data_IF_127473454819
#
_entry.id   IF_127473454819
#
_cell.length_a   1.000
_cell.length_b   1.000
_cell.length_c   1.000
_cell.angle_alpha   90.00
_cell.angle_beta   90.00
_cell.angle_gamma   90.00
#
_symmetry.space_group_name_H-M   'P 1'
#
loop_
_entity.id
_entity.type
_entity.pdbx_description
1 polymer ?
#
# COMPACT_ATOMS: atom_id res chain seq x y z
N UNK A 1 -10.45 19.14 8.99
CA UNK A 1 -10.25 17.62 9.87
C UNK A 1 -11.05 16.02 9.22
N UNK A 2 -12.31 16.61 8.67
CA UNK A 2 -12.61 15.37 8.42
C UNK A 2 -12.42 14.42 6.92
N UNK A 3 -11.95 15.52 5.59
CA UNK A 3 -10.72 14.73 5.23
C UNK A 3 -9.47 14.60 5.43
N UNK A 4 -8.58 14.43 6.63
CA UNK A 4 -7.36 13.63 6.83
C UNK A 4 -7.88 12.30 7.05
N UNK A 5 -9.16 11.91 7.91
CA UNK A 5 -9.84 10.92 8.80
C UNK A 5 -9.80 10.14 7.65
N UNK A 6 -10.76 10.14 6.34
CA UNK A 6 -11.18 9.74 5.52
C UNK A 6 -10.01 9.20 4.24
N UNK A 7 -9.20 9.82 4.17
CA UNK A 7 -7.78 9.54 3.29
C UNK A 7 -7.15 8.67 4.16
N UNK A 8 -6.93 8.71 5.86
CA UNK A 8 -6.48 7.82 6.56
C UNK A 8 -6.62 5.94 6.54
N UNK A 9 -8.01 6.25 6.70
CA UNK A 9 -8.93 5.16 6.64
C UNK A 9 -8.53 4.50 5.52
N UNK A 10 -8.49 5.22 4.17
CA UNK A 10 -8.62 4.50 2.98
C UNK A 10 -6.93 4.23 2.68
N UNK A 11 -6.18 4.92 3.13
CA UNK A 11 -4.66 4.46 3.02
C UNK A 11 -4.64 2.97 4.23
N UNK A 12 -5.12 3.06 5.10
CA UNK A 12 -4.74 1.98 5.65
C UNK A 12 -5.24 0.30 5.25
N UNK A 13 -6.49 0.29 4.58
CA UNK A 13 -7.23 -0.27 3.97
C UNK A 13 -6.81 -0.88 2.56
N UNK A 14 -5.63 -0.08 2.16
CA UNK A 14 -5.14 -0.06 0.88
C UNK A 14 -3.50 -0.52 1.21
N UNK A 15 -2.93 -0.05 2.73
CA UNK A 15 -1.97 -0.60 3.19
C UNK A 15 -2.03 -2.28 3.59
N UNK A 16 -2.82 -2.36 4.05
CA UNK A 16 -3.42 -3.91 4.66
C UNK A 16 -3.70 -5.04 3.60
N UNK A 17 -4.16 -4.33 2.40
CA UNK A 17 -4.61 -5.00 1.26
C UNK A 17 -3.16 -5.41 0.92
N UNK A 18 -1.60 -4.02 0.06
CA UNK A 18 -1.11 -4.46 0.12
C UNK A 18 0.12 -5.71 0.45
N UNK A 19 -0.04 -5.43 1.96
CA UNK A 19 0.34 -6.56 2.96
C UNK A 19 0.43 -7.93 2.88
N UNK A 20 -1.07 -8.44 2.10
CA UNK A 20 -1.96 -9.19 2.11
C UNK A 20 -1.55 -9.97 1.12
N UNK A 21 -1.50 -9.08 0.12
CA UNK A 21 -1.19 -9.40 -1.31
C UNK A 21 0.57 -9.96 -1.52
N UNK A 22 1.08 -8.84 -0.63
CA UNK A 22 2.48 -8.84 -0.66
C UNK A 22 3.16 -10.27 0.25
N UNK A 23 2.70 -10.76 1.23
CA UNK A 23 2.65 -11.93 2.32
C UNK A 23 2.12 -13.34 1.55
N UNK A 24 0.84 -13.28 0.69
CA UNK A 24 0.57 -14.21 -0.41
C UNK A 24 1.63 -14.52 -1.46
N UNK A 25 2.69 -13.35 -2.00
CA UNK A 25 3.76 -13.63 -2.88
C UNK A 25 4.77 -13.91 -2.33
N UNK A 26 5.62 -13.70 -1.48
CA UNK A 26 6.15 -14.06 -0.74
C UNK A 26 6.04 -15.50 -0.60
N UNK A 27 5.56 -16.49 0.08
CA UNK A 27 4.79 -17.77 0.36
C UNK A 27 5.21 -18.57 -0.94
N UNK A 28 4.18 -18.17 -2.33
CA UNK A 28 4.68 -19.09 -3.55
C UNK A 28 6.38 -18.72 -3.60
N UNK A 29 6.91 -17.90 -3.80
CA UNK A 29 7.80 -17.68 -4.28
C UNK A 29 8.84 -18.13 -3.62
N UNK A 30 8.52 -18.29 -2.03
CA UNK A 30 9.49 -19.53 -1.05
C UNK A 30 9.24 -21.00 -1.56
N UNK A 31 7.80 -21.51 -1.89
CA UNK A 31 7.50 -22.36 -2.03
C UNK A 31 8.06 -23.40 -3.90
N UNK A 32 8.34 -22.42 -4.66
CA UNK A 32 8.53 -22.50 -5.62
C UNK A 32 10.23 -22.68 -5.85
N UNK A 33 11.03 -21.78 -4.69
CA UNK A 33 12.26 -21.78 -4.60
C UNK A 33 12.66 -23.05 -3.41
N UNK A 34 11.72 -23.64 -3.06
CA UNK A 34 11.68 -24.52 -2.35
C UNK A 34 11.58 -25.77 -3.01
N UNK A 35 11.39 -26.12 -4.07
CA UNK A 35 10.85 -27.01 -5.11
C UNK A 35 9.57 -27.21 -5.24
N UNK A 36 8.73 -26.90 -3.94
CA UNK A 36 8.10 -27.43 -3.36
C UNK A 36 6.66 -26.88 -3.95
N UNK A 37 6.16 -26.00 -5.03
CA UNK A 37 5.23 -25.74 -5.78
C UNK A 37 5.37 -24.62 -7.21
N UNK A 38 4.62 -24.44 -7.75
CA UNK A 38 4.93 -23.69 -8.94
C UNK A 38 5.57 -22.54 -8.90
N UNK A 39 5.96 -21.75 -10.07
CA UNK A 39 6.17 -19.99 -10.09
C UNK A 39 5.07 -19.65 -9.86
N UNK A 40 5.28 -18.50 -9.22
CA UNK A 40 3.94 -17.34 -8.81
C UNK A 40 3.71 -16.94 -10.38
N UNK A 41 2.19 -16.98 -10.32
CA UNK A 41 1.76 -16.53 -12.12
C UNK A 41 2.03 -14.62 -12.05
N UNK A 42 2.28 -14.42 -13.28
CA UNK A 42 2.39 -12.75 -13.67
C UNK A 42 1.34 -11.75 -12.89
N UNK A 43 -0.04 -12.36 -13.11
CA UNK A 43 -1.21 -12.02 -12.63
C UNK A 43 -0.88 -11.45 -11.23
N UNK A 44 -0.36 -12.40 -9.92
CA UNK A 44 -0.48 -12.47 -8.99
C UNK A 44 0.94 -11.45 -8.77
N UNK A 45 2.14 -11.24 -9.48
CA UNK A 45 3.04 -10.34 -9.03
C UNK A 45 2.59 -8.48 -9.47
N UNK A 46 2.03 -8.96 -10.42
CA UNK A 46 1.68 -7.26 -11.37
C UNK A 46 0.04 -7.09 -9.95
N UNK A 47 -0.63 -7.76 -9.65
CA UNK A 47 -1.58 -7.28 -8.35
C UNK A 47 -1.03 -7.04 -7.36
N UNK A 48 -0.20 -7.58 -6.80
CA UNK A 48 0.66 -6.83 -5.49
C UNK A 48 1.33 -6.14 -5.23
N UNK A 49 1.75 -5.96 -6.74
CA UNK A 49 3.09 -4.12 -7.28
C UNK A 49 1.59 -3.09 -7.26
N UNK A 50 0.48 -3.48 -7.83
CA UNK A 50 -0.33 -2.47 -8.21
C UNK A 50 -0.64 -2.25 -6.72
N UNK A 51 -1.24 -2.95 -5.98
CA UNK A 51 -1.67 -3.01 -4.21
C UNK A 51 -0.79 -2.21 -3.15
N UNK A 52 0.39 -2.24 -3.80
CA UNK A 52 1.48 -0.84 -3.13
C UNK A 52 1.99 -0.08 -3.69
N UNK A 53 1.74 0.40 -5.29
CA UNK A 53 1.89 1.73 -6.04
C UNK A 53 0.35 2.19 -4.98
N UNK A 54 -0.92 1.37 -4.85
CA UNK A 54 -2.08 2.37 -4.21
C UNK A 54 -2.21 2.37 -3.35
N UNK A 55 -1.57 1.76 -2.22
CA UNK A 55 -1.22 2.53 -0.90
C UNK A 55 0.05 3.14 -0.54
N UNK A 56 1.48 3.42 -1.38
CA UNK A 56 1.44 4.40 -1.17
C UNK A 56 1.20 5.70 -2.45
N UNK A 57 0.21 6.09 -3.13
CA UNK A 57 -0.57 7.41 -3.46
C UNK A 57 -1.09 7.84 -2.76
N UNK A 58 -1.95 7.23 -1.92
CA UNK A 58 -2.53 7.08 -0.47
C UNK A 58 -1.28 7.98 0.34
N UNK A 59 -0.73 7.55 1.00
CA UNK A 59 0.33 7.62 1.68
C UNK A 59 0.75 9.58 1.32
N UNK A 60 1.14 9.64 -0.03
CA UNK A 60 1.70 10.43 -0.58
C UNK A 60 0.61 11.59 -0.44
N UNK A 61 -0.61 11.30 -0.94
CA UNK A 61 -1.85 12.54 -0.19
C UNK A 61 -1.90 13.01 0.99
N UNK A 62 -1.40 11.62 1.90
CA UNK A 62 -1.80 11.91 3.00
C UNK A 62 -0.83 12.88 3.66
N UNK A 63 0.62 12.51 3.11
CA UNK A 63 1.49 13.47 3.61
C UNK A 63 1.76 14.63 2.81
N UNK A 64 1.00 15.22 1.64
CA UNK A 64 0.35 16.60 1.12
C UNK A 64 -0.17 17.49 2.15
N UNK A 65 -1.47 16.51 2.31
CA UNK A 65 -2.50 17.31 3.33
C UNK A 65 -2.06 17.22 4.40
N UNK A 66 -0.63 16.81 5.41
CA UNK A 66 -0.65 16.92 6.21
C UNK A 66 0.49 18.56 6.15
N UNK A 67 1.35 18.59 5.18
CA UNK A 67 2.03 19.63 4.94
C UNK A 67 1.25 21.05 4.79
N UNK A 68 0.31 20.68 4.13
CA UNK A 68 -0.69 21.90 3.76
C UNK A 68 -0.90 22.71 5.20
N UNK A 69 -1.39 21.54 6.00
CA UNK A 69 -2.07 21.81 7.62
C UNK A 69 -0.94 22.53 8.03
N UNK A 70 -0.06 22.04 7.87
CA UNK A 70 1.38 22.68 8.60
C UNK A 70 1.96 24.00 8.35
N UNK A 71 2.14 24.58 7.05
CA UNK A 71 1.92 25.99 6.34
C UNK A 71 0.89 26.88 6.32
N UNK A 72 -0.85 26.57 6.45
CA UNK A 72 -1.27 27.28 7.09
C UNK A 72 -1.43 27.67 8.84
N UNK A 73 -1.08 26.69 9.48
CA UNK A 73 -0.57 26.97 11.12
C UNK A 73 0.68 28.12 11.27
N UNK A 74 1.49 27.77 10.63
CA UNK A 74 2.52 28.51 10.45
C UNK A 74 2.40 30.10 10.12
N UNK A 75 1.54 30.45 9.22
CA UNK A 75 0.60 31.49 8.74
C UNK A 75 0.32 32.28 9.47
N UNK A 76 -0.38 32.19 10.81
CA UNK A 76 -1.63 32.35 11.93
C UNK A 76 -0.81 32.87 13.03
#
# INVERSE_FOLDING_TARGET
MISFFVLFEEWDCAAAAAARAGARLCRQLDAYCAGTGPAPPAHEIAESRRLTEEANRRLAALRSLLHEQREQVALI
#
